data_IF_901025289059
#
_entry.id   IF_901025289059
#
_cell.length_a   1.000
_cell.length_b   1.000
_cell.length_c   1.000
_cell.angle_alpha   90.00
_cell.angle_beta   90.00
_cell.angle_gamma   90.00
#
_symmetry.space_group_name_H-M   'P 1'
#
loop_
_entity.id
_entity.type
_entity.pdbx_description
1 polymer ?
#
# COMPACT_ATOMS: atom_id res chain seq x y z
N UNK A 1 -52.28 -51.29 11.09
CA UNK A 1 -52.51 -50.11 11.44
C UNK A 1 -50.46 -49.89 11.83
N UNK A 2 -49.80 -49.36 10.72
CA UNK A 2 -49.00 -49.12 11.28
C UNK A 2 -47.97 -47.73 11.47
N UNK A 3 -47.17 -47.78 12.54
CA UNK A 3 -46.44 -46.40 12.84
C UNK A 3 -45.46 -46.16 12.03
N UNK A 4 -45.59 -44.80 11.09
CA UNK A 4 -44.61 -44.01 9.91
C UNK A 4 -43.54 -43.93 11.07
N UNK A 5 -42.49 -43.91 10.62
CA UNK A 5 -41.16 -43.17 11.32
C UNK A 5 -40.99 -41.94 11.31
N UNK A 6 -41.03 -40.96 11.97
CA UNK A 6 -40.53 -39.56 12.28
C UNK A 6 -38.63 -39.74 12.26
N UNK A 7 -38.45 -40.24 11.23
CA UNK A 7 -36.65 -39.77 11.40
C UNK A 7 -35.99 -39.07 9.95
N UNK A 8 -36.55 -38.50 9.18
CA UNK A 8 -36.20 -37.57 7.48
C UNK A 8 -35.67 -36.11 8.30
N UNK A 9 -36.01 -35.78 9.38
CA UNK A 9 -35.72 -34.16 9.17
C UNK A 9 -34.22 -33.77 10.17
N UNK A 10 -33.55 -34.88 10.74
CA UNK A 10 -32.24 -34.71 11.58
C UNK A 10 -31.17 -34.74 10.74
N UNK A 11 -31.36 -35.42 9.18
CA UNK A 11 -29.85 -35.44 8.32
C UNK A 11 -29.90 -34.21 7.55
N UNK A 12 -30.92 -33.71 7.24
CA UNK A 12 -31.03 -32.12 6.53
C UNK A 12 -30.60 -30.97 6.79
N UNK A 13 -30.54 -30.41 8.40
CA UNK A 13 -29.73 -29.50 8.86
C UNK A 13 -28.27 -29.98 8.95
N UNK A 14 -27.68 -30.75 8.95
CA UNK A 14 -26.69 -31.19 9.22
C UNK A 14 -25.66 -30.92 8.09
N UNK A 15 -26.52 -30.77 6.88
CA UNK A 15 -25.35 -30.78 5.39
C UNK A 15 -25.67 -29.03 5.68
N UNK A 16 -26.10 -28.18 5.22
CA UNK A 16 -26.22 -26.73 5.50
C UNK A 16 -25.25 -26.41 6.91
N UNK A 17 -24.71 -26.65 7.46
CA UNK A 17 -24.16 -26.31 8.46
C UNK A 17 -22.49 -26.56 8.31
N UNK A 18 -22.24 -27.56 7.11
CA UNK A 18 -21.12 -27.98 6.63
C UNK A 18 -20.11 -26.53 5.24
N UNK A 19 -21.18 -26.00 4.69
CA UNK A 19 -20.37 -24.90 4.12
C UNK A 19 -19.79 -23.87 4.53
N UNK A 20 -20.19 -23.72 5.57
CA UNK A 20 -19.63 -22.59 6.89
C UNK A 20 -18.67 -22.03 7.03
N UNK A 21 -18.14 -23.92 7.69
CA UNK A 21 -16.59 -24.10 7.89
C UNK A 21 -15.87 -24.10 7.36
N UNK A 22 -15.83 -23.87 5.78
CA UNK A 22 -14.58 -24.34 4.98
C UNK A 22 -14.59 -22.85 4.01
N UNK A 23 -14.97 -21.98 4.87
CA UNK A 23 -14.57 -20.78 4.57
C UNK A 23 -13.73 -19.80 5.68
N UNK A 24 -13.23 -20.35 6.95
CA UNK A 24 -12.20 -20.20 7.58
C UNK A 24 -10.82 -21.05 7.12
N UNK A 25 -10.54 -20.73 5.88
CA UNK A 25 -9.17 -20.68 5.46
C UNK A 25 -8.35 -19.41 5.62
N UNK A 26 -7.63 -20.07 6.81
CA UNK A 26 -6.32 -19.08 7.78
C UNK A 26 -5.80 -18.82 6.43
N UNK A 27 -5.49 -17.46 6.04
CA UNK A 27 -4.58 -16.84 5.31
C UNK A 27 -3.54 -16.79 5.80
N UNK A 28 -2.74 -17.57 5.64
CA UNK A 28 -1.68 -18.28 5.99
C UNK A 28 -1.26 -16.50 5.58
N UNK A 29 -0.29 -15.44 6.28
CA UNK A 29 0.18 -13.92 6.03
C UNK A 29 1.40 -14.46 5.38
N UNK A 30 1.24 -14.57 4.14
CA UNK A 30 2.59 -14.77 2.87
C UNK A 30 3.69 -13.47 3.18
N UNK A 31 4.76 -13.52 3.87
CA UNK A 31 5.52 -12.49 3.53
C UNK A 31 6.41 -12.16 2.56
N UNK A 32 6.10 -11.25 2.05
CA UNK A 32 6.83 -10.53 0.92
C UNK A 32 8.31 -10.63 0.98
N UNK A 33 8.59 -11.46 0.35
CA UNK A 33 10.12 -11.69 0.38
C UNK A 33 10.78 -10.53 -0.83
N UNK A 34 11.77 -9.65 -0.84
CA UNK A 34 12.28 -8.51 -1.62
C UNK A 34 13.86 -8.51 -1.38
N UNK A 35 14.32 -8.95 -3.16
CA UNK A 35 15.66 -8.61 -3.15
C UNK A 35 16.13 -7.06 -3.57
N UNK A 36 16.59 -6.32 -2.22
CA UNK A 36 16.77 -5.05 -2.52
C UNK A 36 18.04 -4.65 -3.70
N UNK A 37 17.50 -3.75 -5.31
CA UNK A 37 18.38 -3.65 -6.01
C UNK A 37 18.24 -2.18 -6.63
N UNK A 38 19.33 -1.66 -7.40
CA UNK A 38 19.47 -0.69 -7.72
C UNK A 38 18.53 -1.26 -9.30
N UNK A 39 17.62 -0.35 -9.28
CA UNK A 39 16.46 -0.31 -10.26
C UNK A 39 16.98 0.99 -11.44
N UNK A 40 17.92 2.16 -11.19
CA UNK A 40 17.65 3.34 -11.71
C UNK A 40 19.01 4.20 -11.23
N UNK A 41 19.70 5.46 -11.77
CA UNK A 41 20.43 5.64 -11.34
C UNK A 41 20.26 7.27 -12.43
N UNK A 42 19.52 7.94 -11.62
CA UNK A 42 19.33 9.40 -12.07
C UNK A 42 20.07 10.85 -11.54
N UNK A 43 20.66 10.86 -12.00
CA UNK A 43 21.37 12.51 -12.05
C UNK A 43 22.72 12.50 -10.59
N UNK A 44 23.17 10.93 -10.71
CA UNK A 44 23.99 10.83 -9.17
C UNK A 44 23.32 10.02 -8.23
N UNK A 45 21.88 10.33 -8.19
CA UNK A 45 21.00 9.67 -6.91
C UNK A 45 20.40 8.35 -8.06
N UNK A 46 20.40 6.57 -6.92
CA UNK A 46 19.94 6.05 -7.06
C UNK A 46 18.52 5.31 -6.58
N UNK A 47 17.66 5.11 -7.31
CA UNK A 47 16.39 4.45 -7.08
C UNK A 47 16.37 3.02 -7.06
N UNK A 48 16.19 2.38 -5.71
CA UNK A 48 16.40 1.45 -5.54
C UNK A 48 14.68 0.64 -5.10
N UNK A 49 14.75 -0.96 -5.53
CA UNK A 49 13.58 -1.95 -5.46
C UNK A 49 12.51 -1.11 -4.03
N UNK A 50 13.31 -0.81 -2.88
CA UNK A 50 12.77 -0.20 -2.15
C UNK A 50 12.33 1.10 -2.10
N UNK A 51 12.93 1.94 -2.73
CA UNK A 51 12.29 3.41 -2.99
C UNK A 51 10.87 3.38 -3.38
N UNK A 52 10.45 2.42 -4.70
CA UNK A 52 9.88 1.93 -5.50
C UNK A 52 8.88 1.75 -4.76
N UNK A 53 8.56 0.36 -3.94
CA UNK A 53 7.71 -0.32 -2.77
C UNK A 53 7.29 0.60 -2.36
N UNK A 54 8.34 1.59 -1.14
CA UNK A 54 7.81 3.07 -0.15
C UNK A 54 6.94 3.63 -0.70
N UNK A 55 6.88 4.15 -1.99
CA UNK A 55 6.33 4.68 -2.67
C UNK A 55 4.84 4.23 -3.11
N UNK A 56 4.96 3.20 -3.70
CA UNK A 56 3.42 2.21 -3.69
C UNK A 56 2.70 2.06 -2.47
N UNK A 57 3.31 1.42 -1.09
CA UNK A 57 2.65 1.74 -0.12
C UNK A 57 2.10 3.01 0.45
N UNK A 58 2.77 4.09 0.60
CA UNK A 58 2.62 5.77 0.69
C UNK A 58 0.94 5.34 -0.26
N UNK A 59 1.00 4.96 -1.44
CA UNK A 59 0.16 5.31 -2.57
C UNK A 59 -1.36 4.39 -2.15
N UNK A 60 -1.22 3.07 -1.41
CA UNK A 60 -1.75 2.31 -1.15
C UNK A 60 -2.60 3.08 0.39
N UNK A 61 -2.13 3.04 1.11
CA UNK A 61 -2.06 3.98 2.89
C UNK A 61 -3.07 4.65 2.46
N UNK A 62 -3.02 5.82 0.92
CA UNK A 62 -3.96 6.89 1.15
C UNK A 62 -4.87 6.72 0.36
N UNK A 63 -5.08 5.57 -0.60
CA UNK A 63 -6.01 5.65 -1.56
C UNK A 63 -7.03 4.20 -1.20
N UNK A 64 -6.53 3.37 -0.80
CA UNK A 64 -6.74 1.92 -0.08
C UNK A 64 -6.41 1.54 1.28
N UNK A 65 -7.27 2.31 2.08
CA UNK A 65 -6.48 2.23 4.05
C UNK A 65 -6.75 0.05 4.31
N UNK A 66 -7.52 0.01 3.72
CA UNK A 66 -8.42 -1.34 3.55
C UNK A 66 -7.46 -2.43 3.08
N UNK A 67 -6.70 -2.00 2.69
CA UNK A 67 -5.67 -3.02 1.89
C UNK A 67 -3.72 -2.67 2.21
N UNK A 68 -3.61 -1.97 3.23
CA UNK A 68 -2.23 -1.67 3.83
C UNK A 68 -1.92 -2.59 5.03
N UNK A 69 -2.86 -3.53 5.08
CA UNK A 69 -2.57 -4.61 6.23
C UNK A 69 -2.47 -5.90 5.19
N UNK A 70 -2.99 -6.07 4.24
CA UNK A 70 -3.06 -7.56 3.51
C UNK A 70 -2.39 -7.75 2.74
N UNK A 71 -0.85 -8.38 2.72
CA UNK A 71 -0.21 -8.56 1.98
C UNK A 71 0.19 -9.48 0.89
N UNK A 72 -1.45 -10.12 0.85
CA UNK A 72 -1.92 -10.60 -0.85
C UNK A 72 -2.30 -9.21 -1.95
N UNK A 73 -2.97 -8.13 -1.26
CA UNK A 73 -3.11 -7.42 -1.72
C UNK A 73 -2.10 -6.20 -1.97
N UNK A 74 -1.51 -6.04 -1.55
CA UNK A 74 -0.30 -5.55 -1.51
C UNK A 74 0.96 -5.58 -2.44
N UNK A 75 0.95 -7.07 -2.38
CA UNK A 75 1.85 -8.00 -3.43
C UNK A 75 1.33 -7.65 -4.79
N UNK A 76 -0.34 -7.85 -5.20
CA UNK A 76 -0.86 -7.77 -6.38
C UNK A 76 -0.93 -6.60 -6.89
N UNK A 77 -0.66 -5.59 -5.90
CA UNK A 77 -0.96 -3.47 -6.12
C UNK A 77 0.96 -3.76 -6.72
N UNK A 78 1.99 -4.35 -5.98
CA UNK A 78 3.21 -3.80 -6.38
C UNK A 78 3.59 -4.53 -8.06
N UNK A 79 2.70 -5.50 -8.15
CA UNK A 79 3.36 -6.58 -9.22
C UNK A 79 2.27 -5.64 -10.18
N UNK A 80 1.27 -4.71 -10.17
CA UNK A 80 0.59 -4.54 -11.07
C UNK A 80 1.29 -3.14 -11.83
N UNK A 81 1.65 -2.32 -10.81
CA UNK A 81 1.89 -0.67 -10.99
C UNK A 81 3.26 0.03 -10.63
N UNK A 82 4.61 -1.36 -10.05
CA UNK A 82 5.98 -1.18 -9.95
C UNK A 82 6.24 0.09 -10.93
N UNK A 83 6.05 0.06 -12.35
CA UNK A 83 7.22 0.47 -13.59
C UNK A 83 6.35 1.65 -13.34
N UNK A 84 5.39 1.96 -13.29
CA UNK A 84 4.69 2.96 -13.26
C UNK A 84 5.16 4.31 -12.51
N UNK A 85 5.24 3.25 -11.30
CA UNK A 85 5.72 3.94 -9.88
C UNK A 85 7.55 4.47 -9.97
N UNK A 86 7.97 3.65 -10.68
CA UNK A 86 9.32 3.93 -11.26
C UNK A 86 9.27 4.80 -11.84
N UNK A 87 8.92 5.12 -13.23
CA UNK A 87 8.96 5.87 -14.64
C UNK A 87 8.51 7.53 -13.20
N UNK A 88 7.55 7.38 -12.66
CA UNK A 88 7.33 8.75 -11.80
C UNK A 88 8.66 9.26 -11.07
N UNK A 89 8.92 8.18 -10.05
CA UNK A 89 9.92 8.13 -9.98
C UNK A 89 11.50 9.22 -10.35
N UNK A 90 11.75 8.51 -11.96
CA UNK A 90 12.96 8.57 -12.38
C UNK A 90 12.40 10.31 -13.02
N UNK A 91 11.09 10.86 -13.28
CA UNK A 91 10.74 11.83 -13.78
C UNK A 91 10.73 13.05 -13.01
N UNK A 92 10.26 12.60 -11.56
CA UNK A 92 10.59 13.46 -10.65
C UNK A 92 12.08 13.97 -9.77
N UNK A 93 12.86 13.28 -10.17
CA UNK A 93 14.16 13.29 -10.12
C UNK A 93 14.91 14.19 -11.01
N UNK A 94 14.43 14.09 -12.65
CA UNK A 94 14.42 14.72 -13.80
C UNK A 94 14.03 16.32 -13.17
N UNK A 95 12.91 16.35 -13.16
CA UNK A 95 12.54 17.50 -12.59
C UNK A 95 13.17 18.38 -11.81
N UNK A 96 13.30 17.83 -10.13
CA UNK A 96 14.40 18.36 -9.50
C UNK A 96 16.08 18.91 -9.92
N UNK A 97 16.42 17.87 -10.71
CA UNK A 97 17.54 18.10 -11.31
C UNK A 97 17.39 19.85 -12.40
N UNK A 98 16.59 19.54 -13.02
CA UNK A 98 16.37 20.85 -13.90
C UNK A 98 15.86 22.03 -12.87
N UNK A 99 15.22 22.01 -11.93
CA UNK A 99 14.61 22.89 -11.07
C UNK A 99 16.38 23.46 -10.45
N UNK A 100 17.03 22.61 -9.64
CA UNK A 100 18.10 23.01 -9.16
C UNK A 100 19.33 23.99 -10.44
N UNK A 101 19.14 23.33 -11.74
CA UNK A 101 19.87 24.13 -12.55
C UNK A 101 19.27 25.33 -13.07
N UNK A 102 17.88 25.58 -13.18
CA UNK A 102 17.56 26.78 -12.95
C UNK A 102 17.36 27.65 -11.90
N UNK A 103 18.09 27.20 -10.42
CA UNK A 103 18.01 27.93 -9.57
C UNK A 103 16.67 28.15 -9.01
N UNK A 104 15.92 27.66 -9.16
CA UNK A 104 14.37 27.41 -8.63
C UNK A 104 14.35 27.55 -7.12
N UNK A 105 14.07 28.45 -6.30
CA UNK A 105 14.78 28.52 -4.88
C UNK A 105 12.75 28.73 -4.32
N UNK A 106 12.70 27.67 -3.42
CA UNK A 106 11.45 27.66 -3.08
C UNK A 106 11.88 28.67 -1.27
N UNK A 107 10.87 29.03 -0.91
CA UNK A 107 11.32 30.08 0.39
C UNK A 107 10.79 29.15 1.56
N UNK A 108 11.00 29.21 2.45
CA UNK A 108 10.85 28.73 4.07
C UNK A 108 9.10 28.84 4.84
N UNK A 109 8.91 29.94 3.87
CA UNK A 109 7.58 31.01 4.42
C UNK A 109 6.44 30.03 3.33
N UNK A 110 7.10 29.75 2.29
CA UNK A 110 6.27 28.79 1.41
C UNK A 110 6.03 27.57 1.43
N UNK A 111 6.79 26.86 2.15
CA UNK A 111 7.12 25.39 2.56
C UNK A 111 6.22 25.57 4.10
N UNK A 112 5.96 26.00 4.78
CA UNK A 112 5.36 26.36 5.83
C UNK A 112 4.13 26.73 5.80
N UNK A 113 3.55 27.42 4.59
CA UNK A 113 2.42 27.48 4.90
C UNK A 113 1.52 26.06 3.53
N UNK A 114 2.44 25.66 2.87
CA UNK A 114 2.09 24.45 2.21
C UNK A 114 1.52 23.62 2.84
N UNK A 115 2.41 23.04 4.14
CA UNK A 115 2.16 22.38 4.89
C UNK A 115 1.69 22.07 6.28
N UNK A 116 0.73 23.80 6.51
CA UNK A 116 -0.28 24.45 7.54
C UNK A 116 -1.26 23.94 6.60
N UNK A 117 -1.44 23.91 5.24
CA UNK A 117 -2.55 23.73 4.28
C UNK A 117 -3.27 21.78 3.97
N UNK A 118 -1.63 21.61 3.99
CA UNK A 118 -1.93 20.57 4.27
C UNK A 118 -3.03 19.32 5.31
N UNK A 119 -1.67 19.95 6.39
CA UNK A 119 -1.76 19.50 7.86
C UNK A 119 -2.30 19.82 8.88
N UNK A 120 -3.24 21.00 8.75
CA UNK A 120 -3.51 22.22 9.82
C UNK A 120 -2.58 22.33 10.52
N UNK A 121 -3.11 22.58 12.04
CA UNK A 121 -2.11 23.43 12.91
C UNK A 121 -1.14 22.26 13.65
N UNK A 122 -1.62 21.13 13.61
CA UNK A 122 -0.55 20.00 13.72
C UNK A 122 0.03 18.93 13.34
N UNK A 123 0.89 19.34 12.70
CA UNK A 123 1.87 18.92 11.77
C UNK A 123 2.33 17.72 12.63
N UNK A 124 2.81 17.54 13.44
CA UNK A 124 3.24 16.68 14.29
C UNK A 124 2.24 15.46 14.51
N UNK A 125 1.19 15.66 15.19
CA UNK A 125 0.18 14.26 15.39
C UNK A 125 0.13 14.32 14.07
N UNK A 126 -0.37 14.42 12.69
CA UNK A 126 -0.75 13.76 11.41
C UNK A 126 0.58 13.12 10.72
N UNK A 127 1.57 13.45 11.04
CA UNK A 127 3.03 12.70 10.57
C UNK A 127 2.89 11.49 10.94
N UNK A 128 2.92 11.13 12.12
CA UNK A 128 2.69 9.95 12.59
C UNK A 128 1.83 8.87 11.72
N UNK A 129 1.11 9.09 11.13
CA UNK A 129 0.08 8.00 10.39
C UNK A 129 0.68 7.28 9.19
N UNK A 130 1.24 7.60 8.17
CA UNK A 130 2.80 7.16 8.07
C UNK A 130 3.47 8.39 7.33
N UNK A 131 5.00 8.50 8.09
CA UNK A 131 5.91 8.98 7.80
C UNK A 131 6.69 9.08 6.25
N UNK A 132 6.54 10.03 5.83
CA UNK A 132 6.82 10.09 4.12
C UNK A 132 8.19 10.88 4.67
N UNK A 133 9.04 10.58 4.82
CA UNK A 133 10.02 11.80 4.39
C UNK A 133 11.01 11.39 3.19
N UNK A 134 10.64 12.39 2.59
CA UNK A 134 11.56 12.59 0.98
C UNK A 134 13.00 13.04 1.23
N UNK A 135 13.89 12.54 0.89
CA UNK A 135 15.73 12.06 1.08
C UNK A 135 15.68 12.52 -0.47
#
# INVERSE_FOLDING_TARGET
MAPMKIKFCFQLLFVMLLPILSFAHEEKQSEILVNNRILASVNGKNISVVDVMKKMDVYIARAYPEYADSNVHRHQFFIQNWRQTLDQLIDNELIMADAEKLEIKITDAEIRENNHERFGTNVMASLDTPCIYFE
#
